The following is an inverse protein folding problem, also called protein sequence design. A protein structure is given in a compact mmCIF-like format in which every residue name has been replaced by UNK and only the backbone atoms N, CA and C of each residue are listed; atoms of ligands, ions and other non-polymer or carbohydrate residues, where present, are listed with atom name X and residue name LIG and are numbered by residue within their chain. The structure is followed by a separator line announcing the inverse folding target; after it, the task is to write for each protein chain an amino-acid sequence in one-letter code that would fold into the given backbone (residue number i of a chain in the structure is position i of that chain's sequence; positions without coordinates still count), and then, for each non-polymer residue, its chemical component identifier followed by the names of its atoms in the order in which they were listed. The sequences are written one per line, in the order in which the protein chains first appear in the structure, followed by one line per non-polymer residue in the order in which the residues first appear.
data_IF_425852623571
#
_entry.id   IF_425852623571
#
_cell.length_a   1.000
_cell.length_b   1.000
_cell.length_c   1.000
_cell.angle_alpha   90.00
_cell.angle_beta   90.00
_cell.angle_gamma   90.00
#
_symmetry.space_group_name_H-M   'P 1'
#
loop_
_entity.id
_entity.type
_entity.pdbx_description
1 polymer ?
#
# COMPACT_ATOMS: atom_id res chain seq x y z
N UNK A 1 -14.40 -4.99 35.73
CA UNK A 1 -14.26 -6.05 34.26
C UNK A 1 -15.04 -5.85 33.15
N UNK A 2 -13.89 -5.92 32.00
CA UNK A 2 -14.51 -5.76 30.65
C UNK A 2 -15.79 -5.59 30.14
N UNK A 3 -16.42 -6.64 31.15
CA UNK A 3 -18.02 -6.44 30.45
C UNK A 3 -18.94 -5.17 30.91
N UNK A 4 -18.79 -4.75 32.53
CA UNK A 4 -18.95 -3.48 32.82
C UNK A 4 -19.04 -2.45 31.87
N UNK A 5 -17.71 -2.53 30.84
CA UNK A 5 -18.02 -1.17 29.81
C UNK A 5 -19.08 -1.46 29.07
N UNK A 6 -19.93 -2.31 28.76
CA UNK A 6 -20.92 -2.04 28.14
C UNK A 6 -21.54 -1.46 26.67
N UNK A 7 -20.77 -1.42 25.67
CA UNK A 7 -19.86 -1.09 24.79
C UNK A 7 -21.00 -1.43 23.68
N UNK A 8 -21.37 -2.55 23.92
CA UNK A 8 -22.41 -2.92 22.80
C UNK A 8 -23.93 -1.84 23.32
N UNK A 9 -24.07 -1.18 23.98
CA UNK A 9 -25.28 -0.47 24.90
C UNK A 9 -25.00 0.88 24.15
N UNK A 10 -24.02 1.58 24.02
CA UNK A 10 -23.53 2.85 23.59
C UNK A 10 -23.99 2.96 22.11
N UNK A 11 -25.35 3.72 21.98
CA UNK A 11 -25.85 4.09 20.40
C UNK A 11 -25.01 5.25 20.26
N UNK A 12 -24.73 6.12 21.03
CA UNK A 12 -24.12 7.21 20.33
C UNK A 12 -22.61 7.65 20.32
N UNK A 13 -21.78 6.21 20.80
CA UNK A 13 -20.49 6.01 20.71
C UNK A 13 -20.13 5.77 18.96
N UNK A 14 -19.62 7.29 18.74
CA UNK A 14 -19.06 7.04 17.10
C UNK A 14 -17.59 6.87 16.93
N UNK A 15 -16.91 6.62 18.23
CA UNK A 15 -14.89 6.41 17.72
C UNK A 15 -15.29 5.95 19.05
N UNK A 16 -14.12 4.90 18.47
CA UNK A 16 -13.69 3.79 20.37
C UNK A 16 -12.19 3.88 19.91
N UNK A 17 -11.44 3.96 21.04
CA UNK A 17 -10.09 3.72 21.04
C UNK A 17 -9.68 2.65 22.00
N UNK A 18 -8.62 1.52 21.67
CA UNK A 18 -8.65 0.35 22.41
C UNK A 18 -7.25 0.03 22.84
N UNK A 19 -6.66 0.64 24.00
CA UNK A 19 -5.18 1.00 24.21
C UNK A 19 -5.07 -0.24 25.11
N UNK A 20 -3.45 -1.20 24.94
CA UNK A 20 -3.33 -1.78 26.23
C UNK A 20 -1.98 -1.38 26.39
N UNK A 21 -0.99 -2.14 27.11
CA UNK A 21 -0.15 -1.26 27.79
C UNK A 21 1.20 -1.48 26.73
N UNK A 22 2.05 -0.66 26.00
CA UNK A 22 2.96 -1.01 25.27
C UNK A 22 3.72 -2.15 25.51
N UNK A 23 4.27 -2.56 26.52
CA UNK A 23 5.51 -3.62 26.88
C UNK A 23 4.95 -4.81 26.59
N UNK A 24 5.55 -5.65 25.67
CA UNK A 24 5.89 -6.74 24.84
C UNK A 24 6.74 -7.69 25.71
N UNK A 25 7.20 -7.74 27.08
CA UNK A 25 7.74 -8.70 27.78
C UNK A 25 7.46 -9.92 28.20
N UNK A 26 6.76 -10.00 27.35
CA UNK A 26 5.93 -11.98 27.61
C UNK A 26 5.11 -12.41 28.70
N UNK A 27 5.22 -11.33 29.91
CA UNK A 27 4.03 -11.28 30.87
C UNK A 27 2.73 -11.23 30.80
N UNK A 28 2.21 -11.34 29.54
CA UNK A 28 0.54 -10.68 29.10
C UNK A 28 0.23 -11.70 28.35
N UNK A 29 -1.07 -12.46 28.99
CA UNK A 29 -1.79 -13.84 28.56
C UNK A 29 -2.17 -13.26 27.35
N UNK A 30 -1.84 -13.94 26.45
CA UNK A 30 -2.76 -13.92 24.91
C UNK A 30 -4.35 -14.14 24.95
N UNK A 31 -4.49 -15.17 25.55
CA UNK A 31 -6.04 -16.15 25.49
C UNK A 31 -6.50 -14.70 26.36
N UNK A 32 -6.04 -14.67 27.22
CA UNK A 32 -7.30 -13.05 28.09
C UNK A 32 -7.31 -11.95 27.41
N UNK A 33 -6.08 -11.42 26.18
CA UNK A 33 -6.26 -10.56 25.80
C UNK A 33 -7.37 -10.32 24.19
N UNK A 34 -7.16 -12.01 23.75
CA UNK A 34 -8.12 -12.09 22.82
C UNK A 34 -9.86 -12.41 23.61
N UNK A 35 -9.81 -12.74 24.85
CA UNK A 35 -11.26 -13.03 25.22
C UNK A 35 -11.93 -11.19 25.28
N UNK A 36 -10.94 -10.14 26.10
CA UNK A 36 -11.24 -9.06 26.99
C UNK A 36 -11.65 -8.26 25.31
N UNK A 37 -10.40 -8.12 24.24
CA UNK A 37 -11.07 -7.97 22.91
C UNK A 37 -12.08 -7.77 22.27
N UNK A 38 -12.50 -9.00 22.93
CA UNK A 38 -13.90 -9.86 22.28
C UNK A 38 -15.13 -9.73 22.84
N UNK A 39 -15.26 -9.12 24.25
CA UNK A 39 -15.96 -8.60 25.27
C UNK A 39 -16.46 -7.12 24.96
N UNK A 40 -15.27 -6.24 24.21
CA UNK A 40 -15.42 -4.68 24.36
C UNK A 40 -15.53 -4.94 22.53
N UNK A 41 -16.36 -5.62 21.72
CA UNK A 41 -17.88 -5.15 21.10
C UNK A 41 -18.22 -4.16 21.25
N UNK A 42 -18.18 -2.90 20.06
CA UNK A 42 -18.98 -1.80 20.62
C UNK A 42 -20.26 -2.51 20.19
N UNK A 43 -21.62 -1.27 20.00
CA UNK A 43 -22.66 -1.11 18.84
C UNK A 43 -22.30 -0.77 17.71
N UNK A 44 -22.89 -1.43 17.14
CA UNK A 44 -22.69 -1.80 15.10
C UNK A 44 -23.07 -0.02 14.46
N UNK A 45 -23.23 0.71 15.16
CA UNK A 45 -23.17 2.40 14.64
C UNK A 45 -21.92 3.05 14.62
N UNK A 46 -21.26 2.42 15.50
CA UNK A 46 -19.32 2.36 15.50
C UNK A 46 -18.87 3.11 14.42
N UNK A 47 -17.92 4.22 13.98
CA UNK A 47 -17.39 4.52 13.03
C UNK A 47 -16.24 4.66 12.70
N UNK A 48 -15.35 5.31 13.88
CA UNK A 48 -13.98 4.64 13.88
C UNK A 48 -13.39 3.94 14.91
N UNK A 49 -12.71 3.11 14.92
CA UNK A 49 -12.19 1.59 15.77
C UNK A 49 -10.31 2.51 15.13
N UNK A 50 -10.22 2.27 16.53
CA UNK A 50 -8.60 1.89 17.07
C UNK A 50 -8.36 1.13 18.04
N UNK A 51 -7.11 0.30 17.39
CA UNK A 51 -6.77 -1.10 18.52
C UNK A 51 -5.08 -0.62 18.46
N UNK A 52 -4.55 -0.70 19.77
CA UNK A 52 -3.50 -0.20 19.74
C UNK A 52 -3.05 -1.19 21.02
N UNK A 53 -1.57 -1.23 20.89
CA UNK A 53 -0.67 -2.37 21.23
C UNK A 53 -1.09 -3.84 21.81
N UNK A 54 -2.31 -4.53 21.35
CA UNK A 54 -2.86 -5.54 21.22
C UNK A 54 -1.80 -6.04 21.32
N UNK A 55 -2.04 -7.14 22.60
CA UNK A 55 -0.77 -8.82 22.31
C UNK A 55 -1.76 -10.11 22.25
N UNK A 56 -2.99 -9.78 21.58
CA UNK A 56 -3.30 -11.03 21.22
C UNK A 56 -3.07 -11.66 20.18
N UNK A 57 -3.36 -12.76 19.46
CA UNK A 57 -3.10 -12.74 18.47
C UNK A 57 -3.72 -13.15 17.37
N UNK A 58 -4.85 -13.41 17.60
CA UNK A 58 -6.49 -12.81 16.65
C UNK A 58 -7.33 -11.48 17.30
N UNK A 59 -7.86 -11.46 15.70
CA UNK A 59 -8.67 -10.16 15.95
C UNK A 59 -9.80 -11.25 15.94
N UNK A 60 -11.02 -10.22 17.02
CA UNK A 60 -12.51 -11.32 17.16
C UNK A 60 -13.13 -10.94 15.40
N UNK A 61 -13.82 -11.28 15.53
CA UNK A 61 -14.99 -11.56 14.15
C UNK A 61 -15.73 -10.50 13.97
N UNK A 62 -15.92 -9.40 15.13
CA UNK A 62 -16.58 -8.29 15.14
C UNK A 62 -16.05 -6.85 14.00
N UNK A 63 -14.89 -6.78 13.88
CA UNK A 63 -13.80 -6.20 13.57
C UNK A 63 -14.08 -6.14 11.50
N UNK A 64 -14.17 -7.59 10.80
CA UNK A 64 -14.18 -7.65 9.97
C UNK A 64 -15.76 -8.33 9.22
N UNK A 65 -16.68 -8.01 10.34
CA UNK A 65 -18.18 -8.59 10.12
C UNK A 65 -18.91 -6.96 9.22
N UNK A 66 -19.63 -7.71 8.46
CA UNK A 66 -20.46 -6.56 8.03
C UNK A 66 -21.47 -6.10 8.08
N UNK A 67 -21.94 -6.79 9.78
CA UNK A 67 -22.66 -6.10 10.36
C UNK A 67 -22.47 -4.99 11.23
N UNK A 68 -20.92 -4.30 11.59
CA UNK A 68 -20.30 -3.27 11.61
C UNK A 68 -19.86 -2.02 10.52
N UNK A 69 -20.81 -2.84 9.47
CA UNK A 69 -20.92 -1.83 7.90
C UNK A 69 -20.59 -0.34 7.74
N UNK A 70 -20.93 0.61 9.34
CA UNK A 70 -20.51 1.80 9.26
C UNK A 70 -19.42 1.89 9.99
N UNK A 71 -18.17 1.20 10.08
CA UNK A 71 -16.75 1.55 10.08
C UNK A 71 -16.35 2.07 8.76
N UNK A 72 -15.91 3.28 9.42
CA UNK A 72 -15.63 4.44 8.02
C UNK A 72 -14.15 4.18 8.56
N UNK A 73 -13.48 4.01 9.54
CA UNK A 73 -11.76 4.32 9.99
C UNK A 73 -11.79 3.23 10.61
N UNK A 74 -10.66 2.33 10.33
CA UNK A 74 -9.93 1.20 11.15
C UNK A 74 -8.79 1.48 11.17
N UNK A 75 -7.93 1.69 12.25
CA UNK A 75 -6.26 1.14 12.83
C UNK A 75 -6.16 0.67 13.47
N UNK A 76 -4.63 -0.36 13.50
CA UNK A 76 -4.39 -1.74 14.47
C UNK A 76 -3.36 -1.13 13.62
N UNK A 77 -2.80 -0.86 15.60
CA UNK A 77 -1.33 -0.36 15.60
C UNK A 77 -0.71 -1.44 16.78
N UNK A 78 0.70 -1.25 16.75
CA UNK A 78 1.33 -2.22 17.37
C UNK A 78 0.93 -3.60 18.14
N UNK A 79 -0.23 -3.93 17.23
CA UNK A 79 -0.73 -5.81 17.38
C UNK A 79 0.42 -6.59 17.30
N UNK A 80 1.38 -6.45 18.11
CA UNK A 80 2.87 -7.63 17.11
C UNK A 80 2.71 -8.78 17.34
N UNK A 81 1.89 -9.23 18.05
CA UNK A 81 1.48 -10.60 18.06
C UNK A 81 0.33 -11.50 17.00
N UNK A 82 -0.26 -10.47 16.47
CA UNK A 82 -1.48 -10.97 15.67
C UNK A 82 -0.83 -11.60 13.96
N UNK A 83 -1.00 -12.89 13.47
CA UNK A 83 -0.71 -13.12 12.68
C UNK A 83 -1.66 -12.74 11.66
N UNK A 84 -3.21 -12.48 11.53
CA UNK A 84 -3.81 -12.78 10.42
C UNK A 84 -4.57 -11.48 10.42
N UNK A 85 -5.34 -10.39 9.24
CA UNK A 85 -6.09 -9.37 9.26
C UNK A 85 -7.74 -10.50 9.62
N UNK A 86 -8.75 -10.01 10.21
CA UNK A 86 -9.95 -10.22 9.70
C UNK A 86 -10.41 -9.85 8.36
N UNK A 87 -12.12 -10.24 7.60
CA UNK A 87 -12.32 -10.02 6.72
C UNK A 87 -12.45 -8.49 6.69
N UNK A 88 -11.70 -7.55 6.29
CA UNK A 88 -12.11 -6.31 6.45
C UNK A 88 -12.45 -5.61 5.26
N UNK A 89 -12.52 -6.81 3.66
CA UNK A 89 -12.91 -6.47 2.92
C UNK A 89 -14.53 -6.05 2.34
N UNK A 90 -15.22 -6.48 3.61
CA UNK A 90 -16.22 -6.50 3.77
C UNK A 90 -17.39 -5.68 4.47
N UNK A 91 -16.40 -4.68 4.85
CA UNK A 91 -16.46 -3.19 5.79
C UNK A 91 -17.28 -2.17 4.43
N UNK A 92 -18.27 -2.38 4.13
CA UNK A 92 -18.45 -1.67 2.95
C UNK A 92 -18.65 0.27 2.89
N UNK A 93 -18.46 1.03 4.16
CA UNK A 93 -18.41 2.20 4.70
C UNK A 93 -16.85 2.29 5.10
N UNK A 94 -16.03 1.59 4.75
CA UNK A 94 -14.69 1.81 5.49
C UNK A 94 -13.58 2.50 4.44
N UNK A 95 -13.66 3.73 4.72
CA UNK A 95 -12.71 4.94 4.16
C UNK A 95 -11.25 5.09 4.28
N UNK A 96 -10.49 4.61 5.40
CA UNK A 96 -9.30 4.95 6.19
C UNK A 96 -9.31 3.25 6.61
N UNK A 97 -8.23 2.32 6.18
CA UNK A 97 -7.69 1.47 6.62
C UNK A 97 -5.65 1.60 7.28
N UNK A 98 -5.54 1.56 8.71
CA UNK A 98 -4.34 1.75 8.68
C UNK A 98 -3.77 0.46 9.61
N UNK A 99 -2.70 -0.16 9.11
CA UNK A 99 -2.39 -1.20 9.68
C UNK A 99 -0.63 -1.38 10.14
N UNK A 100 -0.54 -0.52 11.12
CA UNK A 100 0.88 -0.10 11.31
C UNK A 100 1.34 -1.60 12.64
N UNK A 101 2.85 -1.34 12.75
CA UNK A 101 3.18 -2.38 13.66
C UNK A 101 3.26 -3.95 14.26
N UNK A 102 2.02 -4.38 12.74
CA UNK A 102 2.02 -6.48 13.24
C UNK A 102 3.08 -7.18 12.55
N UNK A 103 4.22 -7.07 13.52
CA UNK A 103 5.35 -7.99 13.48
C UNK A 103 5.11 -9.39 13.04
N UNK A 104 4.18 -9.96 13.21
CA UNK A 104 3.79 -11.54 12.75
C UNK A 104 3.16 -11.87 11.62
N UNK A 105 2.43 -10.35 11.41
CA UNK A 105 1.94 -10.96 10.05
C UNK A 105 2.38 -11.15 8.76
N UNK A 106 2.37 -12.27 8.07
CA UNK A 106 3.24 -12.91 7.04
C UNK A 106 2.83 -12.72 5.50
N UNK A 107 1.28 -12.96 5.72
CA UNK A 107 0.72 -12.60 4.31
C UNK A 107 -0.91 -11.71 4.49
N UNK A 108 -1.00 -11.68 3.51
CA UNK A 108 -2.53 -11.23 3.03
C UNK A 108 -2.84 -11.72 2.02
N UNK A 109 -3.97 -12.41 2.41
CA UNK A 109 -4.63 -13.67 1.16
C UNK A 109 -6.07 -13.04 1.27
N UNK A 110 -6.64 -13.91 0.52
CA UNK A 110 -8.49 -14.20 -0.33
C UNK A 110 -8.97 -13.46 0.63
N UNK A 111 -9.23 -13.99 2.33
CA UNK A 111 -9.65 -14.51 3.26
C UNK A 111 -9.57 -12.58 3.72
N UNK A 112 -9.17 -11.39 3.70
CA UNK A 112 -9.34 -10.01 3.65
C UNK A 112 -9.81 -9.98 2.85
N UNK A 113 -10.62 -10.14 1.88
CA UNK A 113 -11.05 -9.49 1.16
C UNK A 113 -12.60 -9.75 1.00
N UNK A 114 -12.86 -10.95 1.74
CA UNK A 114 -14.07 -12.04 2.00
C UNK A 114 -14.47 -12.67 0.55
N UNK A 115 -14.34 -13.95 0.68
CA UNK A 115 -15.03 -14.76 -0.13
C UNK A 115 -16.13 -14.50 -0.37
N UNK A 116 -16.03 -14.70 -1.95
CA UNK A 116 -17.37 -14.40 -2.65
C UNK A 116 -17.89 -13.43 -3.02
N UNK A 117 -17.10 -12.10 -2.35
CA UNK A 117 -18.01 -10.93 -2.76
C UNK A 117 -17.15 -10.83 -4.08
N UNK A 118 -18.31 -9.88 -4.93
CA UNK A 118 -17.99 -9.17 -6.22
C UNK A 118 -16.72 -8.08 -6.30
N UNK A 119 -16.82 -7.40 -5.24
CA UNK A 119 -16.79 -6.02 -4.96
C UNK A 119 -15.96 -5.81 -3.82
N UNK A 120 -15.02 -6.22 -3.13
CA UNK A 120 -14.10 -5.59 -1.84
C UNK A 120 -13.63 -4.44 -1.72
N UNK A 121 -13.37 -3.46 -0.09
CA UNK A 121 -13.80 -2.42 0.01
C UNK A 121 -13.96 -1.54 -0.90
N UNK A 122 -15.18 -1.10 -1.28
CA UNK A 122 -16.03 -0.63 -2.19
C UNK A 122 -15.91 0.93 -1.90
N UNK A 123 -15.69 1.29 -0.43
CA UNK A 123 -14.93 2.90 -0.05
C UNK A 123 -14.49 3.02 0.25
N UNK A 124 -13.01 2.29 -0.03
CA UNK A 124 -11.55 2.70 0.68
C UNK A 124 -11.02 4.03 0.38
N UNK A 125 -10.46 4.82 0.76
CA UNK A 125 -9.79 5.68 0.07
C UNK A 125 -8.24 6.33 0.40
N UNK A 126 -8.03 5.38 1.42
CA UNK A 126 -6.99 5.68 2.28
C UNK A 126 -6.28 4.08 2.39
N UNK A 127 -5.23 3.46 2.16
CA UNK A 127 -4.61 2.02 2.62
C UNK A 127 -3.14 2.18 3.23
N UNK A 128 -3.13 2.58 4.37
CA UNK A 128 -1.31 2.69 4.99
C UNK A 128 -1.27 1.13 5.31
N UNK A 129 0.20 0.50 5.21
CA UNK A 129 0.80 -0.62 5.72
C UNK A 129 1.83 -0.17 5.88
N UNK A 130 2.88 0.00 7.36
CA UNK A 130 3.94 0.54 7.95
C UNK A 130 4.10 -0.79 9.01
N UNK A 131 5.53 -0.39 9.05
CA UNK A 131 6.45 -1.32 9.59
C UNK A 131 6.33 -2.90 9.89
N UNK A 132 5.91 -3.42 8.75
CA UNK A 132 5.40 -4.87 9.09
C UNK A 132 6.53 -5.55 8.56
N UNK A 133 7.77 -5.94 9.06
CA UNK A 133 8.88 -6.84 9.08
C UNK A 133 8.89 -8.02 7.91
N UNK A 134 7.40 -9.43 8.75
CA UNK A 134 7.71 -10.30 8.16
C UNK A 134 6.34 -10.63 7.25
N UNK A 135 5.85 -9.30 6.67
CA UNK A 135 5.17 -9.38 5.61
C UNK A 135 5.73 -9.55 4.32
N UNK A 136 5.59 -10.63 3.43
CA UNK A 136 6.09 -10.86 2.34
C UNK A 136 4.80 -11.23 1.04
N UNK A 137 4.08 -11.74 1.31
CA UNK A 137 2.78 -11.71 0.13
C UNK A 137 1.54 -10.98 0.33
N UNK A 138 1.00 -10.32 -0.85
CA UNK A 138 0.23 -9.85 -0.83
C UNK A 138 -0.50 -10.12 -2.14
N UNK A 139 -1.47 -10.94 -1.85
CA UNK A 139 -2.11 -11.61 -2.90
C UNK A 139 -3.63 -10.54 -3.24
N UNK A 140 -3.21 -9.70 -4.67
CA UNK A 140 -4.34 -8.90 -4.97
C UNK A 140 -4.67 -9.54 -6.84
N UNK A 141 -4.08 -10.90 -7.01
CA UNK A 141 -4.96 -11.26 -8.02
C UNK A 141 -6.04 -12.07 -7.63
N UNK A 142 -7.28 -11.45 -7.22
CA UNK A 142 -8.18 -12.64 -7.04
C UNK A 142 -8.79 -13.62 -8.95
N UNK A 143 -8.66 -14.46 -8.20
CA UNK A 143 -8.23 -15.16 -9.74
C UNK A 143 -9.92 -15.14 -10.06
N UNK A 144 -10.90 -14.72 -10.69
CA UNK A 144 -12.36 -15.40 -11.19
C UNK A 144 -12.36 -14.44 -12.92
N UNK A 145 -13.26 -15.28 -13.88
CA UNK A 145 -13.09 -15.01 -15.11
C UNK A 145 -13.79 -13.55 -15.57
N UNK A 146 -13.80 -12.62 -14.16
CA UNK A 146 -14.01 -10.72 -14.48
C UNK A 146 -13.03 -10.11 -13.71
N UNK A 147 -12.33 -9.31 -14.14
CA UNK A 147 -11.62 -8.59 -13.17
C UNK A 147 -12.06 -7.96 -12.18
N UNK A 148 -11.61 -8.62 -11.05
CA UNK A 148 -12.15 -7.80 -9.62
C UNK A 148 -11.56 -6.13 -9.11
N UNK A 149 -12.10 -5.43 -9.30
CA UNK A 149 -11.40 -4.31 -8.88
C UNK A 149 -11.96 -4.46 -7.21
N UNK A 150 -10.10 -4.84 -6.50
CA UNK A 150 -10.00 -4.72 -5.52
C UNK A 150 -10.71 -3.48 -4.66
N UNK A 151 -9.83 -2.88 -5.08
CA UNK A 151 -9.86 -0.98 -4.61
C UNK A 151 -10.62 0.09 -5.71
N UNK A 152 -11.44 0.09 -5.68
CA UNK A 152 -12.09 0.95 -7.04
C UNK A 152 -12.49 2.98 -6.80
N UNK A 153 -11.74 3.23 -5.50
CA UNK A 153 -11.55 3.89 -5.17
C UNK A 153 -10.81 4.92 -4.18
N UNK A 154 -9.51 3.80 -4.41
CA UNK A 154 -8.83 4.08 -3.36
C UNK A 154 -7.50 5.63 -3.84
N UNK A 155 -7.45 6.23 -3.44
CA UNK A 155 -6.86 7.97 -3.45
C UNK A 155 -5.52 7.58 -3.09
N UNK A 156 -5.07 6.69 -2.23
CA UNK A 156 -3.96 6.80 -1.01
C UNK A 156 -3.78 5.52 -0.80
N UNK A 157 -2.14 5.20 -1.66
CA UNK A 157 -1.52 3.83 -0.78
C UNK A 157 -0.37 4.36 -0.01
N UNK A 158 0.03 3.85 0.70
CA UNK A 158 1.01 4.05 1.61
C UNK A 158 1.78 2.71 2.10
N UNK A 159 2.79 2.45 1.92
CA UNK A 159 3.49 1.12 2.00
C UNK A 159 4.93 1.38 2.30
N UNK A 160 5.25 1.35 4.08
CA UNK A 160 6.43 2.04 4.55
C UNK A 160 6.89 0.98 5.56
N UNK A 161 8.46 0.52 4.74
CA UNK A 161 9.13 -0.42 6.55
C UNK A 161 8.25 -1.55 5.93
N UNK A 162 8.49 -2.04 4.84
CA UNK A 162 8.09 -3.68 4.92
C UNK A 162 9.27 -4.61 4.19
N UNK A 163 9.95 -4.74 4.71
CA UNK A 163 10.96 -4.69 3.82
C UNK A 163 11.07 -6.96 3.31
N UNK A 164 10.14 -7.38 3.43
CA UNK A 164 10.02 -8.74 2.89
C UNK A 164 9.19 -9.02 2.06
N UNK A 165 8.31 -7.74 1.52
CA UNK A 165 7.25 -7.73 1.04
C UNK A 165 7.62 -7.82 -0.59
N UNK A 166 7.55 -8.69 -1.12
CA UNK A 166 7.75 -8.95 -2.65
C UNK A 166 6.64 -9.20 -3.19
N UNK A 167 6.88 -9.54 -4.95
CA UNK A 167 5.69 -9.20 -6.22
C UNK A 167 5.81 -7.50 -6.71
N UNK A 168 4.13 -7.32 -6.87
CA UNK A 168 3.67 -6.41 -6.93
C UNK A 168 2.66 -5.65 -6.54
N UNK A 169 2.72 -4.46 -6.83
CA UNK A 169 1.58 -3.62 -5.75
C UNK A 169 0.20 -4.26 -6.53
N UNK A 170 -0.89 -4.24 -6.38
CA UNK A 170 -2.20 -4.19 -7.01
C UNK A 170 -2.39 -3.42 -8.48
N UNK A 171 -2.48 -4.15 -9.51
CA UNK A 171 -2.95 -2.88 -10.68
C UNK A 171 -4.06 -2.53 -10.87
N UNK A 172 -4.13 -1.17 -11.92
CA UNK A 172 -5.30 -0.81 -12.10
C UNK A 172 -6.18 -0.11 -10.79
N UNK A 173 -5.38 0.48 -10.05
CA UNK A 173 -5.75 1.44 -9.05
C UNK A 173 -6.06 3.01 -9.29
N UNK A 174 -7.31 3.39 -8.58
CA UNK A 174 -7.70 4.63 -9.43
C UNK A 174 -6.68 5.91 -8.88
N UNK A 175 -5.67 5.35 -7.82
CA UNK A 175 -4.67 6.62 -7.11
C UNK A 175 -4.19 7.73 -7.64
N UNK A 176 -4.60 9.06 -6.42
CA UNK A 176 -4.00 9.83 -6.94
C UNK A 176 -2.34 9.95 -6.12
N UNK A 177 -2.00 9.57 -5.04
CA UNK A 177 -1.06 9.21 -4.44
C UNK A 177 -0.29 7.89 -4.36
N UNK A 178 0.60 7.80 -4.58
CA UNK A 178 1.20 6.35 -3.82
C UNK A 178 2.59 6.75 -2.84
N UNK A 179 2.99 6.03 -2.29
CA UNK A 179 4.04 6.05 -1.28
C UNK A 179 5.02 5.38 -1.18
N UNK A 180 5.76 4.54 -1.25
CA UNK A 180 6.53 3.28 -0.95
C UNK A 180 7.91 3.70 -0.41
N UNK A 181 8.36 3.71 0.88
CA UNK A 181 9.13 3.63 1.24
C UNK A 181 9.91 2.32 2.12
N UNK A 182 11.40 1.89 1.75
CA UNK A 182 12.21 0.85 2.96
C UNK A 182 11.53 -0.46 2.47
N UNK A 183 11.13 -0.94 1.29
CA UNK A 183 10.11 -2.54 0.57
C UNK A 183 10.95 -3.04 -0.30
N UNK A 184 12.37 -3.34 0.09
CA UNK A 184 13.76 -3.46 -0.74
C UNK A 184 13.27 -5.20 -1.50
N UNK A 185 12.01 -5.65 -1.38
CA UNK A 185 11.57 -6.94 -2.05
C UNK A 185 10.94 -6.31 -3.16
N UNK A 186 10.14 -5.72 -3.04
CA UNK A 186 8.73 -4.81 -3.83
C UNK A 186 9.17 -4.70 -5.22
N UNK A 187 8.35 -5.11 -6.15
CA UNK A 187 8.53 -4.20 -7.74
C UNK A 187 7.18 -2.94 -7.50
N UNK A 188 7.91 -2.11 -8.03
CA UNK A 188 6.42 -1.26 -8.24
C UNK A 188 6.49 -0.78 -9.74
N UNK A 189 5.26 -1.15 -10.19
CA UNK A 189 4.98 -1.09 -11.98
C UNK A 189 3.59 0.11 -11.94
N UNK A 190 4.32 1.29 -12.93
CA UNK A 190 3.60 2.11 -12.96
C UNK A 190 2.43 2.27 -14.41
N UNK A 191 2.34 0.83 -14.87
CA UNK A 191 1.36 0.56 -15.94
C UNK A 191 0.02 0.84 -15.89
N UNK A 192 -0.69 1.60 -15.03
CA UNK A 192 -1.70 1.31 -14.64
C UNK A 192 -2.58 1.99 -13.60
N UNK A 193 -1.78 3.50 -13.36
CA UNK A 193 -2.38 4.56 -12.67
C UNK A 193 -2.95 5.82 -13.57
N UNK A 194 -4.05 5.43 -13.67
CA UNK A 194 -4.43 7.06 -14.97
C UNK A 194 -4.85 8.05 -14.27
N UNK A 195 -4.40 8.30 -12.87
CA UNK A 195 -4.82 9.27 -12.39
C UNK A 195 -3.59 9.35 -11.25
N UNK A 196 -2.45 9.25 -11.43
CA UNK A 196 -1.11 9.31 -10.14
C UNK A 196 -0.95 11.00 -10.47
N UNK A 197 -0.89 11.31 -9.42
CA UNK A 197 -0.73 13.05 -8.71
C UNK A 197 0.59 13.05 -8.48
N UNK A 198 0.86 12.00 -7.39
CA UNK A 198 1.70 11.96 -6.83
C UNK A 198 2.48 10.41 -6.55
N UNK A 199 4.05 10.44 -6.55
CA UNK A 199 4.58 9.63 -6.30
C UNK A 199 6.01 9.89 -5.63
N UNK A 200 6.00 8.93 -4.71
CA UNK A 200 7.29 8.91 -3.54
C UNK A 200 7.50 7.60 -3.36
N UNK A 201 8.86 7.15 -4.16
CA UNK A 201 9.53 5.82 -4.09
C UNK A 201 10.77 5.84 -3.66
N UNK A 202 11.45 5.25 -2.74
CA UNK A 202 12.41 5.12 -1.64
C UNK A 202 13.20 3.66 -1.18
N UNK A 203 13.96 3.55 -1.69
CA UNK A 203 14.49 1.48 -0.97
C UNK A 203 14.08 0.79 -1.13
N UNK A 204 13.11 0.63 -2.28
CA UNK A 204 12.29 -0.65 -2.91
C UNK A 204 13.58 -1.23 -4.34
N UNK A 205 13.02 -2.40 -4.69
CA UNK A 205 13.58 -3.15 -5.40
C UNK A 205 13.83 -2.99 -6.32
N UNK A 206 12.85 -2.16 -7.57
CA UNK A 206 12.96 -1.77 -8.61
C UNK A 206 11.19 -1.06 -8.77
N UNK A 207 11.84 -0.14 -9.43
CA UNK A 207 10.20 0.74 -10.72
C UNK A 207 9.96 0.22 -11.67
N UNK A 208 9.53 -0.15 -12.14
CA UNK A 208 9.18 -0.33 -13.67
C UNK A 208 7.72 0.51 -14.72
N UNK A 209 8.52 0.90 -15.32
CA UNK A 209 7.41 1.48 -16.04
C UNK A 209 6.95 0.96 -17.53
N UNK A 210 6.03 0.38 -17.70
CA UNK A 210 5.17 -0.52 -18.62
C UNK A 210 4.24 0.42 -19.82
N UNK A 211 3.61 1.68 -19.51
CA UNK A 211 2.79 2.87 -20.48
C UNK A 211 3.52 3.67 -20.18
N UNK A 212 3.34 4.93 -21.19
CA UNK A 212 3.46 6.00 -20.72
C UNK A 212 2.35 6.99 -20.12
N UNK A 213 2.94 7.03 -18.92
CA UNK A 213 2.55 7.68 -17.95
C UNK A 213 1.36 8.94 -18.45
N UNK A 214 0.08 9.50 -18.04
CA UNK A 214 -0.42 10.25 -18.42
C UNK A 214 0.48 11.69 -17.36
N UNK A 215 1.01 12.26 -18.39
CA UNK A 215 1.98 13.32 -17.39
C UNK A 215 1.62 14.39 -17.24
N UNK A 216 0.18 14.81 -17.49
CA UNK A 216 -1.15 15.64 -17.11
C UNK A 216 -1.03 16.02 -15.81
N UNK A 217 -1.00 14.67 -15.30
CA UNK A 217 -1.92 14.44 -13.96
C UNK A 217 -0.79 14.70 -12.72
N UNK A 218 0.24 14.11 -12.89
CA UNK A 218 1.68 13.92 -11.79
C UNK A 218 2.34 15.73 -11.66
N UNK A 219 2.20 16.07 -10.90
CA UNK A 219 2.65 17.07 -9.99
C UNK A 219 3.65 16.84 -8.99
N UNK A 220 3.99 16.23 -8.56
CA UNK A 220 5.18 15.42 -7.23
C UNK A 220 5.67 14.43 -7.62
N UNK A 221 6.95 13.80 -8.10
CA UNK A 221 7.73 12.69 -8.28
C UNK A 221 8.72 12.89 -7.62
N UNK A 222 9.11 11.86 -6.36
CA UNK A 222 10.29 11.46 -5.63
C UNK A 222 10.69 10.19 -5.56
N UNK A 223 12.31 9.61 -6.71
CA UNK A 223 12.56 8.72 -6.87
C UNK A 223 14.09 8.63 -6.30
N UNK A 224 14.56 7.77 -4.67
CA UNK A 224 15.52 7.70 -4.52
C UNK A 224 15.84 6.44 -4.34
N UNK A 225 16.45 5.70 -5.19
CA UNK A 225 16.71 4.26 -5.54
C UNK A 225 18.21 3.72 -5.52
N UNK A 226 18.48 3.30 -5.38
CA UNK A 226 20.37 2.47 -5.66
C UNK A 226 20.37 1.82 -7.04
N UNK A 227 19.18 1.04 -7.57
CA UNK A 227 18.79 0.66 -8.62
C UNK A 227 17.40 1.24 -9.41
N UNK A 228 17.72 2.11 -10.22
CA UNK A 228 16.18 2.28 -11.25
C UNK A 228 16.50 2.13 -12.41
N UNK A 229 16.13 0.59 -12.29
CA UNK A 229 16.09 -0.38 -13.87
C UNK A 229 14.65 0.03 -14.33
N UNK A 230 14.80 0.86 -15.45
CA UNK A 230 13.36 0.67 -16.20
C UNK A 230 13.83 -0.21 -17.57
N UNK A 231 13.22 -1.40 -16.86
CA UNK A 231 12.96 -2.61 -18.35
C UNK A 231 11.87 -2.51 -18.61
N UNK A 232 12.07 -1.64 -20.19
CA UNK A 232 10.71 -1.72 -20.78
C UNK A 232 10.17 -0.48 -21.68
N UNK A 233 10.78 0.51 -21.40
CA UNK A 233 10.20 1.86 -22.16
C UNK A 233 11.24 2.03 -24.11
N UNK A 234 10.79 0.58 -24.79
CA UNK A 234 10.98 0.55 -26.31
C UNK A 234 9.24 1.48 -26.94
N UNK A 235 8.85 2.65 -26.89
CA UNK A 235 8.10 2.95 -27.44
C UNK A 235 7.83 4.67 -27.18
N UNK A 236 8.88 5.27 -26.78
CA UNK A 236 8.62 6.68 -26.78
C UNK A 236 9.07 7.45 -27.98
N UNK A 237 8.47 6.90 -28.86
CA UNK A 237 9.04 7.75 -30.36
C UNK A 237 7.33 7.93 -30.84
N UNK A 238 6.72 9.67 -30.81
CA UNK A 238 5.84 9.78 -31.75
C UNK A 238 6.33 10.76 -32.58
N UNK A 239 7.19 10.27 -33.65
CA UNK A 239 6.72 11.16 -34.89
C UNK A 239 7.03 10.05 -36.15
N UNK A 240 6.18 10.41 -36.94
CA UNK A 240 4.99 9.67 -37.54
C UNK A 240 5.85 8.82 -38.78
N UNK A 241 4.85 7.44 -39.17
CA UNK A 241 5.16 6.83 -40.37
C UNK A 241 5.60 5.56 -40.31
N UNK A 242 5.35 4.49 -40.42
CA UNK A 242 5.83 2.79 -41.17
C UNK A 242 6.71 1.96 -40.60
N UNK A 243 6.11 0.58 -40.04
CA UNK A 243 6.97 -0.16 -40.32
C UNK A 243 7.44 -1.43 -39.16
N UNK A 244 7.46 -2.02 -38.60
CA UNK A 244 7.90 -3.71 -38.38
C UNK A 244 9.52 -3.28 -37.62
N UNK A 245 9.23 -3.79 -36.07
CA UNK A 245 9.69 -5.03 -35.39
C UNK A 245 10.32 -4.41 -33.68
N UNK A 246 9.77 -5.61 -33.26
CA UNK A 246 9.96 -5.30 -32.04
C UNK A 246 11.47 -5.65 -31.09
N UNK A 247 12.05 -4.15 -30.65
CA UNK A 247 13.46 -4.75 -29.98
C UNK A 247 13.90 -4.80 -29.05
N UNK A 248 14.74 -5.57 -29.09
CA UNK A 248 15.59 -6.61 -27.52
C UNK A 248 15.71 -5.22 -25.65
N UNK A 249 15.34 -5.58 -25.41
CA UNK A 249 15.43 -4.71 -23.76
C UNK A 249 16.62 -4.22 -23.19
N UNK A 250 16.74 -2.98 -22.44
CA UNK A 250 17.65 -1.93 -22.22
C UNK A 250 17.09 -1.29 -21.21
N UNK A 251 18.32 -1.41 -20.35
CA UNK A 251 18.83 -1.47 -19.30
C UNK A 251 19.37 0.23 -18.93
N UNK A 252 18.64 1.01 -18.17
CA UNK A 252 19.25 2.37 -17.71
C UNK A 252 19.75 2.53 -16.13
N UNK A 253 20.89 3.38 -16.05
CA UNK A 253 21.13 3.61 -14.60
C UNK A 253 21.80 5.05 -14.43
N UNK A 254 21.01 5.33 -15.52
CA UNK A 254 21.81 6.70 -15.52
C UNK A 254 20.33 8.07 -15.38
N UNK A 255 20.09 8.67 -14.73
CA UNK A 255 19.19 9.87 -14.59
C UNK A 255 19.56 11.04 -15.42
N UNK A 256 20.30 11.00 -16.54
CA UNK A 256 20.62 11.96 -17.69
C UNK A 256 19.21 10.87 -18.80
N UNK A 257 19.38 9.40 -18.61
CA UNK A 257 18.56 9.00 -19.39
C UNK A 257 17.72 8.97 -19.12
N UNK A 258 17.17 8.80 -17.53
CA UNK A 258 15.99 8.96 -17.37
C UNK A 258 15.15 10.59 -17.84
N UNK A 259 15.84 11.68 -17.64
CA UNK A 259 15.71 13.12 -18.10
C UNK A 259 15.20 13.05 -19.95
N UNK A 260 15.68 12.07 -20.49
CA UNK A 260 14.99 11.98 -22.12
C UNK A 260 13.91 11.24 -22.40
N UNK A 261 13.68 10.57 -21.32
CA UNK A 261 12.08 9.52 -21.57
C UNK A 261 11.47 10.14 -20.90
N UNK A 262 11.56 11.76 -20.38
CA UNK A 262 10.35 12.52 -20.06
C UNK A 262 9.97 13.55 -20.81
N UNK A 263 10.35 13.69 -22.28
CA UNK A 263 10.17 14.26 -23.27
C UNK A 263 8.49 14.07 -24.42
N UNK A 264 8.16 15.30 -24.61
CA UNK A 264 7.31 16.43 -23.84
C UNK A 264 6.40 16.01 -23.34
N UNK A 265 5.90 15.15 -22.81
CA UNK A 265 4.60 14.31 -21.89
C UNK A 265 4.50 15.13 -20.29
N UNK A 266 5.91 16.27 -19.99
CA UNK A 266 6.09 16.20 -18.34
C UNK A 266 5.99 17.33 -18.41
N UNK A 267 4.77 18.46 -19.26
CA UNK A 267 4.75 19.75 -18.91
C UNK A 267 4.49 19.99 -17.68
N UNK A 268 3.47 19.63 -16.70
CA UNK A 268 3.10 19.74 -15.57
C UNK A 268 3.82 19.45 -14.17
N UNK A 269 4.82 19.34 -14.33
CA UNK A 269 5.56 18.15 -13.28
C UNK A 269 6.15 19.66 -12.35
N UNK A 270 5.47 19.96 -11.24
CA UNK A 270 6.05 20.77 -10.46
C UNK A 270 7.28 20.59 -9.42
N UNK A 271 7.19 19.45 -9.11
CA UNK A 271 8.50 18.87 -8.32
C UNK A 271 8.92 17.75 -8.89
N UNK A 272 10.57 17.62 -8.83
CA UNK A 272 11.21 16.56 -9.05
C UNK A 272 12.18 15.73 -8.49
N UNK A 273 12.43 15.12 -7.10
CA UNK A 273 13.23 15.05 -6.63
C UNK A 273 14.05 13.49 -6.66
N UNK A 274 15.43 13.50 -7.34
CA UNK A 274 16.35 12.27 -6.90
C UNK A 274 17.31 12.30 -6.28
N UNK A 275 16.57 11.22 -5.18
CA UNK A 275 17.86 11.16 -3.98
C UNK A 275 18.78 10.26 -4.07
N UNK A 276 19.46 10.04 -3.46
CA UNK A 276 20.79 9.16 -3.23
C UNK A 276 21.68 9.18 -4.33
N UNK A 277 22.30 10.14 -4.74
CA UNK A 277 23.36 10.79 -5.23
C UNK A 277 24.69 9.55 -5.46
N UNK A 278 24.95 9.31 -4.59
CA UNK A 278 26.20 8.99 -3.85
C UNK A 278 26.85 7.39 -4.70
N UNK A 279 25.77 6.82 -5.38
CA UNK A 279 25.98 5.63 -6.46
C UNK A 279 26.11 6.28 -7.87
N UNK A 280 25.89 7.16 -7.79
CA UNK A 280 25.94 7.77 -9.41
C UNK A 280 27.58 7.24 -10.01
N UNK A 281 28.03 6.44 -10.50
CA UNK A 281 29.26 6.42 -11.30
C UNK A 281 29.80 8.21 -11.73
N UNK A 282 31.29 8.26 -11.10
CA UNK A 282 31.47 9.98 -11.42
C UNK A 282 31.03 10.31 -12.61
N UNK A 283 30.85 11.55 -13.00
CA UNK A 283 30.83 12.42 -13.85
C UNK A 283 31.83 12.88 -13.99
N UNK A 284 32.69 12.58 -14.94
CA UNK A 284 33.47 12.75 -15.59
C UNK A 284 33.60 13.49 -16.99
N UNK A 285 33.36 14.51 -17.10
CA UNK A 285 33.52 15.28 -18.45
C UNK A 285 34.58 15.08 -19.31
N UNK A 286 34.39 14.31 -20.59
CA UNK A 286 35.05 14.06 -21.46
C UNK A 286 34.83 14.65 -22.81
N UNK A 287 35.70 16.12 -22.05
CA UNK A 287 36.06 17.02 -23.48
C UNK A 287 37.59 16.54 -23.87
N UNK A 288 37.35 15.62 -24.91
CA UNK A 288 38.52 15.77 -25.75
C UNK A 288 38.94 16.58 -26.78
N UNK A 289 39.78 17.81 -26.04
CA UNK A 289 40.04 18.80 -26.81
C UNK A 289 41.37 17.70 -27.75
N UNK A 290 40.97 17.94 -29.65
CA UNK A 290 41.62 17.79 -30.10
C UNK A 290 41.15 17.49 -31.77
#
# INVERSE_FOLDING_TARGET
NAREAALCEKLNLHALTLEWGSQFDNSRDVAVEEHVLDILQPHKCIKKVAIRNYGGARFPLWIGDPLFSKIEFLELENCNNCVSLPSLGLLSSLKHLAVKGLKKLKSIESEVYGEGFSMPFPSLKILRFENLPEWWHWDTDIKGNVHVDIFPRLQELSVVKCPKLSGKLPELLPSLEILVSKCEKLVVSLSSYPRLCRLEVDECKELVCRTPIDSKLIKFMTISNSSLDMIGCKGMLYDSQAGSSLPKPMTTTNVLEFGKLLEPGFQILETLVIGNSEQLKPWRQGRGLS
#
